data_IF_197416519260
#
_entry.id   IF_197416519260
#
_cell.length_a   1.000
_cell.length_b   1.000
_cell.length_c   1.000
_cell.angle_alpha   90.00
_cell.angle_beta   90.00
_cell.angle_gamma   90.00
#
_symmetry.space_group_name_H-M   'P 1'
#
loop_
_entity.id
_entity.type
_entity.pdbx_description
1 polymer ?
#
# COMPACT_ATOMS: atom_id res chain seq x y z
N UNK A 1 -1.24 -13.20 21.51
CA UNK A 1 -0.48 -13.26 20.33
C UNK A 1 -1.28 -13.08 19.44
N UNK A 2 -0.80 -11.80 18.72
CA UNK A 2 -1.64 -12.04 16.80
C UNK A 2 -0.77 -12.58 16.27
N UNK A 3 -1.88 -13.45 14.99
CA UNK A 3 -1.65 -14.17 14.21
C UNK A 3 -1.06 -13.48 13.23
N UNK A 4 0.30 -14.17 12.83
CA UNK A 4 0.97 -13.19 11.38
C UNK A 4 1.14 -14.80 10.30
N UNK A 5 1.13 -13.94 9.05
CA UNK A 5 1.45 -15.11 7.94
C UNK A 5 2.49 -14.10 7.15
N UNK A 6 3.26 -15.13 6.43
CA UNK A 6 4.17 -14.49 5.65
C UNK A 6 3.71 -14.83 4.36
N UNK A 7 3.05 -14.29 3.29
CA UNK A 7 3.08 -14.23 1.96
C UNK A 7 4.17 -13.87 1.26
N UNK A 8 5.04 -14.62 0.06
CA UNK A 8 6.16 -14.78 -0.71
C UNK A 8 5.64 -14.77 -2.18
N UNK A 9 5.89 -13.90 -3.22
CA UNK A 9 5.33 -14.19 -4.30
C UNK A 9 6.53 -15.18 -5.32
N UNK A 10 6.13 -16.03 -6.15
CA UNK A 10 6.96 -16.43 -6.81
C UNK A 10 7.93 -15.63 -7.99
N UNK A 11 9.56 -15.62 -7.73
CA UNK A 11 9.96 -14.87 -8.91
C UNK A 11 10.27 -13.25 -8.24
N UNK A 12 9.53 -12.69 -7.18
CA UNK A 12 9.55 -11.12 -7.04
C UNK A 12 10.26 -11.01 -6.17
N UNK A 13 10.95 -11.96 -5.23
CA UNK A 13 11.67 -11.79 -3.62
C UNK A 13 10.95 -11.22 -2.68
N UNK A 14 9.81 -10.43 -3.06
CA UNK A 14 8.74 -10.01 -1.83
C UNK A 14 8.33 -10.60 -0.77
N UNK A 15 8.52 -10.63 0.29
CA UNK A 15 7.83 -11.25 1.10
C UNK A 15 6.85 -9.82 2.09
N UNK A 16 5.76 -10.39 2.17
CA UNK A 16 5.12 -9.33 3.09
C UNK A 16 4.15 -10.24 4.46
N UNK A 17 4.30 -9.40 5.54
CA UNK A 17 3.84 -9.92 7.15
C UNK A 17 2.14 -9.61 6.73
N UNK A 18 0.99 -10.43 6.88
CA UNK A 18 0.12 -10.48 6.97
C UNK A 18 -0.70 -9.98 8.58
N UNK A 19 -1.15 -8.96 8.74
CA UNK A 19 -1.51 -8.48 10.35
C UNK A 19 -3.03 -8.83 10.74
N UNK A 20 -3.66 -8.81 9.83
CA UNK A 20 -4.70 -8.70 9.71
C UNK A 20 -5.73 -10.22 10.39
N UNK A 21 -6.29 -10.44 11.13
CA UNK A 21 -6.93 -11.89 11.73
C UNK A 21 -8.09 -12.61 10.42
N UNK A 22 -9.16 -11.12 10.42
CA UNK A 22 -9.99 -12.14 9.50
C UNK A 22 -9.50 -12.39 7.90
N UNK A 23 -8.63 -11.72 7.39
CA UNK A 23 -7.92 -12.37 6.10
C UNK A 23 -6.74 -13.67 6.65
N UNK A 24 -6.38 -13.46 7.80
CA UNK A 24 -5.27 -14.55 8.39
C UNK A 24 -6.39 -15.92 8.40
N UNK A 25 -7.41 -15.66 8.82
CA UNK A 25 -8.23 -17.23 8.83
C UNK A 25 -8.35 -17.56 7.49
N UNK A 26 -9.10 -16.50 6.53
CA UNK A 26 -9.46 -16.68 5.34
C UNK A 26 -8.42 -17.52 4.70
N UNK A 27 -6.79 -17.16 4.72
CA UNK A 27 -5.69 -17.30 3.82
C UNK A 27 -5.14 -18.59 4.40
N UNK A 28 -5.12 -18.66 5.94
CA UNK A 28 -5.41 -20.31 6.10
C UNK A 28 -6.23 -21.43 5.93
N UNK A 29 -7.20 -20.77 5.85
CA UNK A 29 -8.35 -22.24 5.08
C UNK A 29 -8.35 -22.08 3.88
N UNK A 30 -7.58 -21.24 2.94
CA UNK A 30 -7.42 -21.26 1.99
C UNK A 30 -6.09 -22.54 1.59
N UNK A 31 -4.80 -22.59 2.69
CA UNK A 31 -3.87 -23.22 2.41
C UNK A 31 -4.05 -24.54 2.97
N UNK A 32 -5.42 -25.38 3.16
CA UNK A 32 -5.67 -26.28 3.91
C UNK A 32 -6.88 -27.03 3.05
N UNK A 33 -7.38 -26.45 2.36
CA UNK A 33 -8.68 -26.67 1.22
C UNK A 33 -7.68 -28.19 0.64
N UNK A 34 -9.13 -28.59 0.09
CA UNK A 34 -8.93 -30.03 -0.32
C UNK A 34 -9.39 -29.87 -1.94
N UNK A 35 -8.58 -30.04 -2.76
CA UNK A 35 -8.94 -30.21 -4.10
C UNK A 35 -8.76 -28.29 -4.70
N UNK A 36 -9.19 -28.06 -6.11
CA UNK A 36 -8.53 -26.73 -6.18
C UNK A 36 -7.70 -26.54 -7.08
N UNK A 37 -6.95 -25.89 -7.31
CA UNK A 37 -5.57 -25.43 -8.16
C UNK A 37 -4.86 -25.16 -7.77
N UNK A 38 -3.65 -25.08 -8.25
CA UNK A 38 -2.12 -24.09 -7.31
C UNK A 38 -2.29 -22.78 -6.61
N UNK A 39 -3.35 -21.98 -6.97
CA UNK A 39 -3.69 -20.68 -6.98
C UNK A 39 -4.23 -20.41 -5.72
N UNK A 40 -3.70 -19.17 -5.17
CA UNK A 40 -3.88 -19.75 -3.44
C UNK A 40 -5.65 -18.89 -3.53
N UNK A 41 -6.05 -17.88 -4.47
CA UNK A 41 -7.54 -17.22 -4.23
C UNK A 41 -8.04 -17.99 -5.07
N UNK A 42 -9.37 -18.51 -4.19
CA UNK A 42 -10.19 -19.40 -4.76
C UNK A 42 -10.98 -19.40 -3.93
N UNK A 43 -12.60 -19.52 -4.34
CA UNK A 43 -13.56 -19.30 -3.84
C UNK A 43 -14.16 -21.08 -4.09
N UNK A 44 -15.62 -21.40 -3.00
CA UNK A 44 -15.86 -22.46 -3.72
C UNK A 44 -17.85 -22.17 -3.93
N UNK A 45 -18.03 -22.49 -4.74
CA UNK A 45 -19.69 -22.89 -5.32
C UNK A 45 -20.19 -23.51 -5.99
N UNK A 46 -21.31 -24.59 -5.97
CA UNK A 46 -22.02 -25.40 -6.49
C UNK A 46 -21.26 -26.62 -6.60
N UNK A 47 -20.55 -26.90 -5.42
CA UNK A 47 -19.55 -28.32 -5.44
C UNK A 47 -18.18 -28.16 -6.00
N UNK A 48 -17.77 -26.76 -6.59
CA UNK A 48 -16.52 -26.87 -7.01
C UNK A 48 -15.34 -25.62 -6.83
N UNK A 49 -14.12 -25.56 -6.96
CA UNK A 49 -13.69 -24.46 -7.00
C UNK A 49 -13.36 -23.60 -8.06
N UNK A 50 -13.81 -22.46 -7.43
CA UNK A 50 -13.29 -21.14 -8.74
C UNK A 50 -12.20 -20.62 -8.55
N UNK A 51 -11.77 -19.67 -9.38
CA UNK A 51 -10.67 -18.79 -8.94
C UNK A 51 -11.33 -17.56 -9.14
N UNK A 52 -10.80 -16.67 -8.53
CA UNK A 52 -11.16 -15.18 -8.70
C UNK A 52 -10.09 -14.79 -9.14
N UNK A 53 -10.84 -14.43 -10.64
CA UNK A 53 -10.06 -13.27 -11.51
C UNK A 53 -9.89 -11.75 -11.01
N UNK A 54 -9.02 -11.54 -12.08
CA UNK A 54 -8.97 -9.88 -11.70
C UNK A 54 -10.15 -9.15 -12.78
N UNK A 55 -10.98 -9.73 -13.01
CA UNK A 55 -11.99 -9.08 -13.72
C UNK A 55 -12.97 -8.89 -12.46
N UNK A 56 -13.29 -9.71 -12.50
CA UNK A 56 -14.24 -10.54 -11.35
C UNK A 56 -14.16 -9.45 -10.21
N UNK A 57 -12.87 -9.35 -9.77
CA UNK A 57 -12.97 -8.49 -8.78
C UNK A 57 -12.81 -6.99 -8.63
N UNK A 58 -12.45 -6.43 -10.28
CA UNK A 58 -12.92 -4.65 -10.34
C UNK A 58 -13.82 -4.59 -10.05
N UNK A 59 -14.99 -5.63 -11.06
CA UNK A 59 -16.46 -5.38 -11.04
C UNK A 59 -16.78 -5.77 -10.02
N UNK A 60 -16.69 -6.44 -8.68
CA UNK A 60 -17.27 -6.30 -7.51
C UNK A 60 -16.68 -5.17 -6.92
N UNK A 61 -15.57 -4.78 -6.91
CA UNK A 61 -15.50 -3.14 -6.35
C UNK A 61 -15.95 -1.85 -7.10
N UNK A 62 -16.08 -2.39 -8.12
CA UNK A 62 -17.01 -1.12 -8.73
C UNK A 62 -18.44 -1.51 -7.90
N UNK A 63 -19.34 -2.29 -7.99
CA UNK A 63 -20.45 -2.75 -7.21
C UNK A 63 -20.47 -2.06 -5.60
N UNK A 64 -19.61 -2.61 -4.99
CA UNK A 64 -19.59 -1.82 -3.74
C UNK A 64 -19.02 -0.59 -3.50
N UNK A 65 -18.62 0.40 -4.23
CA UNK A 65 -18.10 1.41 -4.16
C UNK A 65 -19.36 2.28 -4.82
N UNK A 66 -19.82 2.00 -5.93
CA UNK A 66 -20.50 2.68 -6.54
C UNK A 66 -20.00 4.01 -7.60
N UNK A 67 -18.58 3.99 -7.67
CA UNK A 67 -17.71 4.75 -8.07
C UNK A 67 -16.27 3.68 -9.31
N UNK A 68 -15.91 4.30 -10.33
CA UNK A 68 -15.12 3.56 -11.19
C UNK A 68 -13.80 3.07 -10.83
N UNK A 69 -13.61 2.85 -9.37
CA UNK A 69 -12.40 2.14 -8.72
C UNK A 69 -12.06 0.33 -9.28
N UNK A 70 -10.88 0.66 -9.14
CA UNK A 70 -9.96 -0.72 -9.89
C UNK A 70 -9.18 -0.91 -8.64
N UNK A 71 -8.65 -2.30 -8.83
CA UNK A 71 -7.52 -2.80 -7.61
C UNK A 71 -6.12 -2.29 -8.03
N UNK A 72 -6.08 -1.41 -9.20
CA UNK A 72 -4.97 -0.15 -9.29
C UNK A 72 -5.01 1.21 -8.35
N UNK A 73 -6.04 1.22 -8.04
CA UNK A 73 -6.42 2.67 -7.60
C UNK A 73 -5.73 2.48 -5.60
N UNK A 74 -5.78 1.30 -4.87
CA UNK A 74 -5.52 0.79 -3.91
C UNK A 74 -3.58 1.21 -4.01
N UNK A 75 -3.26 0.62 -4.56
CA UNK A 75 -1.79 0.80 -5.26
C UNK A 75 -1.63 2.25 -5.22
N UNK A 76 -1.98 3.04 -6.26
CA UNK A 76 -1.86 4.42 -6.67
C UNK A 76 -2.14 5.53 -5.07
N UNK A 77 -3.28 5.10 -4.53
CA UNK A 77 -3.89 6.03 -3.33
C UNK A 77 -2.41 5.61 -2.19
N UNK A 78 -1.76 4.13 -1.85
CA UNK A 78 -0.58 3.87 -0.93
C UNK A 78 0.31 4.58 -1.07
N UNK A 79 0.91 3.91 -2.93
CA UNK A 79 2.16 5.04 -3.08
C UNK A 79 1.97 6.23 -2.56
N UNK A 80 0.84 7.08 -2.97
CA UNK A 80 0.72 8.60 -2.76
C UNK A 80 0.90 8.96 -1.09
N UNK A 81 0.63 7.87 -0.74
CA UNK A 81 0.14 8.44 0.60
C UNK A 81 2.21 7.89 1.82
N UNK A 82 2.47 7.06 1.01
CA UNK A 82 3.61 6.43 1.77
C UNK A 82 4.79 7.65 1.28
N UNK A 83 4.67 8.18 0.20
CA UNK A 83 5.25 8.80 -0.71
C UNK A 83 5.15 10.68 0.30
N UNK A 84 4.31 10.72 0.35
CA UNK A 84 3.76 11.88 0.75
C UNK A 84 4.89 12.33 3.07
N UNK A 85 4.67 10.75 3.44
CA UNK A 85 5.00 10.79 4.63
C UNK A 85 6.37 10.88 4.77
N UNK A 86 7.07 9.78 3.38
CA UNK A 86 8.36 9.56 3.25
C UNK A 86 8.98 11.31 3.20
N UNK A 87 8.34 12.29 2.11
CA UNK A 87 8.93 14.06 2.07
C UNK A 87 8.50 14.21 3.36
N UNK A 88 7.59 14.56 3.99
CA UNK A 88 7.44 14.96 5.16
C UNK A 88 8.68 14.58 6.22
N UNK A 89 8.52 13.81 6.42
CA UNK A 89 9.82 13.40 7.19
C UNK A 89 11.27 13.95 6.90
N UNK A 90 11.32 13.46 5.53
CA UNK A 90 12.83 14.16 5.83
C UNK A 90 12.63 15.71 5.48
N UNK A 91 12.08 16.27 5.59
CA UNK A 91 11.84 18.31 5.75
C UNK A 91 12.52 17.99 7.29
N UNK A 92 11.58 17.45 8.34
CA UNK A 92 12.47 17.67 9.72
C UNK A 92 13.38 17.05 9.90
N UNK A 93 14.04 15.94 8.85
CA UNK A 93 15.67 15.53 9.09
C UNK A 93 16.91 16.49 8.48
N UNK A 94 15.94 17.37 7.35
CA UNK A 94 17.05 18.36 6.96
C UNK A 94 17.26 19.57 7.34
N UNK A 95 16.04 20.19 8.28
CA UNK A 95 16.64 20.99 9.68
C UNK A 95 18.05 20.44 10.78
N UNK A 96 18.49 19.37 10.49
CA UNK A 96 19.16 18.77 11.33
C UNK A 96 20.34 18.39 10.82
N UNK A 97 20.41 18.08 9.33
CA UNK A 97 21.41 17.85 8.68
C UNK A 97 21.65 18.19 7.15
N UNK A 98 22.59 18.54 6.73
CA UNK A 98 22.82 18.98 5.55
C UNK A 98 22.82 17.90 4.48
N UNK A 99 23.34 16.90 4.77
CA UNK A 99 22.94 15.58 3.69
C UNK A 99 21.56 15.24 3.84
N UNK A 100 20.64 15.53 4.55
CA UNK A 100 19.22 15.20 4.53
C UNK A 100 18.95 16.16 3.55
N UNK A 101 19.25 17.35 3.25
CA UNK A 101 19.07 18.28 2.13
C UNK A 101 19.00 17.78 0.40
N UNK A 102 19.76 16.51 0.46
CA UNK A 102 20.02 16.81 -0.93
C UNK A 102 19.18 15.18 -1.47
N UNK A 103 18.33 15.43 -2.18
CA UNK A 103 16.98 14.83 -3.18
C UNK A 103 15.95 13.92 -2.50
N UNK A 104 15.12 14.95 -1.32
CA UNK A 104 14.16 13.98 -0.55
C UNK A 104 13.44 13.15 -1.49
N UNK A 105 12.91 13.54 -2.72
CA UNK A 105 12.16 12.89 -3.68
C UNK A 105 12.53 11.72 -4.71
N UNK A 106 13.88 11.79 -4.67
CA UNK A 106 14.37 10.73 -5.36
C UNK A 106 14.28 9.18 -5.06
N UNK A 107 14.61 9.64 -3.02
CA UNK A 107 14.85 8.56 -2.26
C UNK A 107 13.44 8.29 -1.52
N UNK A 108 12.42 8.97 -1.45
CA UNK A 108 10.91 8.38 -1.12
C UNK A 108 10.65 7.77 -1.97
N UNK A 109 10.57 8.06 -3.49
CA UNK A 109 10.40 6.97 -4.48
C UNK A 109 11.16 5.95 -4.46
N UNK A 110 12.40 5.97 -4.31
CA UNK A 110 13.11 4.34 -3.93
C UNK A 110 13.20 3.48 -2.77
N UNK A 111 12.67 4.55 -1.96
CA UNK A 111 12.07 3.63 -0.77
C UNK A 111 10.37 3.17 -1.17
N UNK A 112 9.92 3.54 -1.34
CA UNK A 112 8.18 3.31 -1.85
C UNK A 112 8.31 2.46 -2.91
N UNK A 113 9.28 2.43 -3.75
CA UNK A 113 9.26 1.37 -5.08
C UNK A 113 9.80 0.06 -4.77
N UNK A 114 10.87 -0.20 -3.60
CA UNK A 114 10.92 -1.36 -3.44
C UNK A 114 10.07 -1.69 -2.56
N UNK A 115 9.15 -0.84 -1.89
CA UNK A 115 8.18 -1.34 -0.72
C UNK A 115 6.95 -2.23 -1.98
N UNK A 116 6.67 -1.51 -3.00
CA UNK A 116 5.46 -2.07 -3.29
C UNK A 116 6.03 -3.15 -4.90
N UNK A 117 7.66 -3.28 -4.56
CA UNK A 117 7.95 -4.24 -5.74
C UNK A 117 8.11 -4.08 -6.91
N UNK A 118 8.19 -2.48 -7.37
CA UNK A 118 7.92 -1.99 -8.51
C UNK A 118 9.77 -1.24 -8.51
N UNK A 119 9.98 -0.88 -9.86
CA UNK A 119 10.77 -0.35 -10.08
C UNK A 119 10.62 1.75 -9.88
N UNK A 120 11.47 2.01 -9.33
CA UNK A 120 11.32 3.68 -9.18
C UNK A 120 10.89 4.44 -10.48
N UNK A 121 11.31 4.21 -11.86
CA UNK A 121 10.62 4.65 -12.77
C UNK A 121 9.62 4.21 -13.03
N UNK A 122 8.75 3.04 -12.17
CA UNK A 122 7.24 2.83 -12.91
C UNK A 122 6.34 2.98 -11.87
N UNK A 123 7.20 3.00 -10.75
CA UNK A 123 6.55 3.54 -9.04
C UNK A 123 6.10 5.33 -9.37
N UNK A 124 7.25 5.75 -9.71
CA UNK A 124 6.84 7.36 -9.88
C UNK A 124 5.79 7.66 -11.26
N UNK A 125 5.83 7.13 -12.13
CA UNK A 125 4.82 7.52 -13.37
C UNK A 125 3.44 7.06 -12.74
N UNK A 126 3.52 5.64 -12.47
CA UNK A 126 2.06 4.50 -12.67
C UNK A 126 1.40 4.63 -11.21
N UNK A 127 2.26 5.15 -10.02
CA UNK A 127 1.42 5.16 -8.71
C UNK A 127 1.40 6.23 -7.78
N UNK A 128 2.25 7.21 -8.19
CA UNK A 128 2.64 8.50 -7.32
C UNK A 128 1.61 9.37 -7.72
N UNK A 129 0.59 10.50 -7.35
CA UNK A 129 0.17 11.55 -7.92
C UNK A 129 1.22 12.29 -8.07
N UNK A 130 1.54 12.92 -9.38
CA UNK A 130 2.69 14.09 -9.56
C UNK A 130 2.41 15.46 -8.63
N UNK A 131 1.18 15.78 -8.15
CA UNK A 131 0.49 16.52 -7.74
C UNK A 131 1.36 17.06 -6.53
N UNK A 132 1.85 15.55 -5.51
CA UNK A 132 2.16 15.69 -4.87
C UNK A 132 3.86 16.16 -4.73
N UNK A 133 4.43 16.01 -5.65
CA UNK A 133 5.93 16.98 -6.28
C UNK A 133 5.75 17.98 -6.00
N UNK A 134 4.99 18.52 -6.80
CA UNK A 134 4.53 20.06 -7.32
C UNK A 134 4.24 20.83 -5.93
N UNK A 135 3.36 19.86 -5.24
CA UNK A 135 3.59 20.68 -3.66
C UNK A 135 4.69 20.81 -2.93
N UNK A 136 5.42 19.48 -2.70
CA UNK A 136 6.67 19.34 -2.20
C UNK A 136 7.76 20.32 -2.59
N UNK A 137 7.87 21.05 -4.13
CA UNK A 137 8.89 21.32 -4.69
C UNK A 137 8.67 23.40 -4.12
N UNK A 138 7.14 23.65 -3.84
CA UNK A 138 6.53 24.68 -3.12
C UNK A 138 6.68 25.08 -2.17
N UNK A 139 7.09 23.41 -1.29
CA UNK A 139 7.48 23.47 0.28
C UNK A 139 6.29 23.41 1.14
N UNK A 140 5.11 22.92 0.09
CA UNK A 140 3.94 22.39 1.01
C UNK A 140 4.32 21.00 1.43
N UNK A 141 3.82 20.21 2.57
CA UNK A 141 3.77 19.11 2.87
C UNK A 141 2.88 18.76 3.66
N UNK A 142 2.22 17.26 4.17
CA UNK A 142 1.80 17.25 5.42
C UNK A 142 2.87 17.55 6.51
N UNK A 143 1.88 17.87 7.45
CA UNK A 143 2.23 17.87 9.14
C UNK A 143 3.41 16.50 9.15
N UNK A 144 4.39 16.17 9.53
CA UNK A 144 5.04 15.08 10.15
C UNK A 144 4.09 14.43 10.93
N UNK A 145 3.44 13.26 10.99
CA UNK A 145 2.88 12.73 11.87
C UNK A 145 3.83 11.84 12.99
N UNK A 146 3.96 12.27 14.15
CA UNK A 146 5.49 11.68 14.92
C UNK A 146 4.88 10.16 15.20
N UNK A 147 3.61 9.58 14.87
CA UNK A 147 3.66 8.15 15.08
C UNK A 147 3.33 7.25 14.27
N UNK A 148 3.89 7.57 13.11
CA UNK A 148 3.69 6.55 11.98
C UNK A 148 3.75 4.68 12.61
N UNK A 149 3.19 4.24 13.70
CA UNK A 149 3.38 2.76 13.81
C UNK A 149 3.39 2.89 15.46
N UNK A 150 3.44 3.86 16.06
CA UNK A 150 3.60 3.82 17.64
C UNK A 150 1.38 3.54 18.17
N UNK A 151 1.03 3.71 17.21
CA UNK A 151 -0.80 3.61 17.11
C UNK A 151 -1.28 2.36 16.38
N UNK A 152 -0.14 2.07 15.65
CA UNK A 152 -0.49 0.42 14.87
C UNK A 152 -0.98 -0.92 16.14
N UNK A 153 -2.29 -0.82 16.74
CA UNK A 153 -2.16 -1.94 17.19
C UNK A 153 -2.37 -3.03 15.90
N UNK A 154 -2.02 -3.90 16.43
CA UNK A 154 -2.24 -5.20 15.46
C UNK A 154 -3.35 -5.03 15.07
N UNK A 155 -3.41 -5.06 13.22
CA UNK A 155 -4.63 -4.49 12.36
C UNK A 155 -4.24 -3.97 11.16
N UNK A 156 -5.11 -2.52 10.87
CA UNK A 156 -4.60 -1.81 9.25
C UNK A 156 -3.56 -1.17 9.33
N UNK A 157 -3.25 -1.09 7.58
CA UNK A 157 -2.09 -0.40 7.58
C UNK A 157 -1.83 0.81 8.40
N UNK A 158 -0.60 0.85 8.32
CA UNK A 158 -0.14 1.91 9.35
C UNK A 158 -0.47 3.69 8.54
N UNK A 159 -1.00 3.55 7.62
CA UNK A 159 -1.38 4.73 6.50
C UNK A 159 -2.76 4.90 6.75
N UNK A 160 -3.53 4.07 7.43
CA UNK A 160 -5.17 4.18 7.92
C UNK A 160 -5.21 5.57 8.70
N UNK A 161 -6.15 6.70 8.71
CA UNK A 161 -6.85 7.32 9.06
C UNK A 161 -6.03 8.74 8.92
N UNK A 162 -5.76 9.66 10.03
CA UNK A 162 -4.74 10.90 10.13
C UNK A 162 -4.10 11.17 9.03
N UNK A 163 -3.32 10.16 8.17
CA UNK A 163 -2.50 10.42 8.00
C UNK A 163 -2.87 10.96 6.52
N UNK A 164 -3.96 9.38 5.80
CA UNK A 164 -4.70 9.66 4.67
C UNK A 164 -5.43 10.85 4.46
N UNK A 165 -5.92 11.37 5.84
CA UNK A 165 -6.89 12.64 5.32
C UNK A 165 -6.03 13.64 5.30
N UNK A 166 -4.83 13.95 6.51
CA UNK A 166 -4.08 15.16 5.92
C UNK A 166 -3.04 14.76 4.14
N UNK A 167 -3.38 13.68 3.58
CA UNK A 167 -2.50 13.59 1.93
C UNK A 167 -3.90 14.20 1.36
N UNK A 168 -5.33 13.51 1.37
CA UNK A 168 -6.48 13.96 1.00
C UNK A 168 -6.65 15.87 0.94
N UNK A 169 -6.37 16.09 2.41
CA UNK A 169 -6.23 17.77 1.95
C UNK A 169 -5.16 18.35 1.40
N UNK A 170 -4.22 17.76 1.60
CA UNK A 170 -2.90 18.23 0.97
C UNK A 170 -2.99 18.45 -0.78
N UNK A 171 -4.05 16.90 -1.06
CA UNK A 171 -4.36 17.17 -2.88
C UNK A 171 -5.42 17.61 -2.93
N UNK A 172 -6.33 17.82 -2.54
CA UNK A 172 -7.55 18.87 -2.32
C UNK A 172 -7.00 20.39 -3.21
#
# INVERSE_FOLDING_TARGET
MPRAATMRRQGAGVARGLVDEESFSVVRALLRRRGGTDRLIEYWEGRRWHQVEGGELNEHLHAVSGHPITTKDFRTWHATVLTAVALAVSVEASESSEAARKRPSSRAVREVANYLGNTPAVCRASYINPRLFELFDEGVTIEAVPDLGAHGRSGPPATKGPVEEAVLRLLS
#
